data_IF_984582853208
#
_entry.id   IF_984582853208
#
_cell.length_a   1.000
_cell.length_b   1.000
_cell.length_c   1.000
_cell.angle_alpha   90.00
_cell.angle_beta   90.00
_cell.angle_gamma   90.00
#
_symmetry.space_group_name_H-M   'P 1'
#
loop_
_entity.id
_entity.type
_entity.pdbx_description
1 polymer ?
#
# COMPACT_ATOMS: atom_id res chain seq x y z
N UNK A 1 5.83 16.79 -12.47
CA UNK A 1 4.68 17.18 -13.35
C UNK A 1 4.82 18.06 -14.40
N UNK A 2 5.55 19.00 -14.26
CA UNK A 2 6.15 19.76 -15.55
C UNK A 2 7.27 19.75 -16.49
N UNK A 3 7.79 19.01 -16.07
CA UNK A 3 8.76 18.23 -17.49
C UNK A 3 8.14 17.39 -18.26
N UNK A 4 7.08 16.74 -18.02
CA UNK A 4 6.21 15.45 -18.57
C UNK A 4 5.56 16.51 -19.14
N UNK A 5 4.85 17.77 -18.94
CA UNK A 5 3.79 18.68 -19.33
C UNK A 5 4.49 19.21 -21.12
N UNK A 6 5.79 19.49 -19.99
CA UNK A 6 6.57 20.47 -21.10
C UNK A 6 7.26 19.07 -22.48
N UNK A 7 7.42 17.88 -22.24
CA UNK A 7 7.64 17.15 -22.88
C UNK A 7 6.43 16.76 -24.33
N UNK A 8 5.27 16.92 -23.88
CA UNK A 8 4.32 16.11 -24.42
C UNK A 8 3.57 17.75 -25.13
N UNK A 9 3.78 18.95 -24.21
CA UNK A 9 3.73 20.45 -25.27
C UNK A 9 4.33 20.54 -26.51
N UNK A 10 5.63 20.10 -26.38
CA UNK A 10 6.51 19.55 -27.76
C UNK A 10 6.24 18.81 -28.58
N UNK A 11 5.62 17.82 -28.64
CA UNK A 11 5.39 16.81 -29.52
C UNK A 11 3.91 16.83 -30.09
N UNK A 12 2.89 17.65 -29.26
CA UNK A 12 1.69 17.65 -29.64
C UNK A 12 0.88 18.91 -29.74
N UNK A 13 1.56 19.83 -28.86
CA UNK A 13 0.98 21.27 -28.76
C UNK A 13 -0.06 20.87 -27.65
N UNK A 14 -1.21 22.36 -27.37
CA UNK A 14 -2.10 22.58 -26.12
C UNK A 14 -2.47 21.39 -25.99
N UNK A 15 -3.19 20.10 -26.91
CA UNK A 15 -3.30 19.20 -26.52
C UNK A 15 -2.97 18.41 -26.07
N UNK A 16 -1.43 18.41 -25.97
CA UNK A 16 -0.63 17.76 -25.02
C UNK A 16 -1.04 17.77 -23.59
N UNK A 17 -1.10 19.41 -23.55
CA UNK A 17 -1.26 19.82 -22.00
C UNK A 17 -2.84 19.55 -21.39
N UNK A 18 -3.50 19.42 -21.52
CA UNK A 18 -4.69 19.37 -21.52
C UNK A 18 -4.88 17.84 -21.08
N UNK A 19 -4.52 16.92 -22.01
CA UNK A 19 -4.39 15.12 -22.14
C UNK A 19 -3.37 15.22 -20.61
N UNK A 20 -2.06 15.81 -20.52
CA UNK A 20 -1.62 15.58 -19.20
C UNK A 20 -2.07 15.73 -18.27
N UNK A 21 -2.39 17.17 -18.18
CA UNK A 21 -3.51 17.25 -16.85
C UNK A 21 -4.73 16.68 -16.55
N UNK A 22 -5.51 15.94 -17.62
CA UNK A 22 -6.78 15.40 -17.00
C UNK A 22 -5.93 13.90 -16.21
N UNK A 23 -4.89 13.05 -17.00
CA UNK A 23 -4.23 12.11 -16.62
C UNK A 23 -3.68 12.24 -15.35
N UNK A 24 -2.77 13.34 -14.85
CA UNK A 24 -2.37 13.68 -13.71
C UNK A 24 -2.84 13.49 -12.80
N UNK A 25 -4.41 14.73 -12.93
CA UNK A 25 -5.55 14.45 -11.97
C UNK A 25 -6.03 13.59 -11.54
N UNK A 26 -6.76 12.47 -12.30
CA UNK A 26 -7.14 11.19 -12.30
C UNK A 26 -5.92 10.46 -11.54
N UNK A 27 -4.76 10.28 -11.75
CA UNK A 27 -3.91 9.65 -10.82
C UNK A 27 -3.53 10.09 -9.84
N UNK A 28 -3.43 11.39 -9.28
CA UNK A 28 -3.37 12.22 -7.87
C UNK A 28 -4.60 11.06 -7.28
N UNK A 29 -6.07 11.29 -8.14
CA UNK A 29 -7.48 11.43 -7.03
C UNK A 29 -7.22 9.96 -6.77
N UNK A 30 -6.72 9.16 -7.41
CA UNK A 30 -6.75 7.07 -7.59
C UNK A 30 -5.69 6.98 -6.26
N UNK A 31 -4.60 8.17 -6.44
CA UNK A 31 -3.70 7.58 -5.22
C UNK A 31 -4.24 8.36 -3.42
N UNK A 32 -4.79 9.48 -4.08
CA UNK A 32 -5.49 9.43 -2.36
C UNK A 32 -6.10 9.37 -1.82
N UNK A 33 -7.36 8.34 -2.97
CA UNK A 33 -8.54 7.72 -2.49
C UNK A 33 -7.75 6.08 -1.79
N UNK A 34 -6.85 5.52 -2.55
CA UNK A 34 -6.05 4.30 -2.01
C UNK A 34 -5.36 4.64 -0.97
N UNK A 35 -4.45 5.51 -0.64
CA UNK A 35 -3.84 6.05 0.56
C UNK A 35 -4.77 6.62 1.64
N UNK A 36 -5.76 7.06 1.25
CA UNK A 36 -6.98 7.12 2.77
C UNK A 36 -7.41 5.75 3.04
N UNK A 37 -7.63 4.98 2.19
CA UNK A 37 -8.38 3.38 2.58
C UNK A 37 -7.16 3.06 3.42
N UNK A 38 -5.78 2.84 2.62
CA UNK A 38 -4.93 2.06 3.52
C UNK A 38 -4.50 2.84 4.86
N UNK A 39 -4.76 3.90 4.74
CA UNK A 39 -4.70 4.92 6.16
C UNK A 39 -5.83 4.62 7.64
N UNK A 40 -7.09 4.33 6.80
CA UNK A 40 -8.49 3.85 7.46
C UNK A 40 -7.48 2.39 8.03
N UNK A 41 -7.90 1.61 7.24
CA UNK A 41 -7.43 0.26 7.56
C UNK A 41 -6.19 -0.13 8.42
N UNK A 42 -5.47 0.79 8.50
CA UNK A 42 -3.78 0.54 9.44
C UNK A 42 -4.69 1.47 10.83
N UNK A 43 -5.12 2.33 11.04
CA UNK A 43 -5.86 2.47 12.21
C UNK A 43 -6.83 2.12 12.43
N UNK A 44 -7.51 1.38 12.20
CA UNK A 44 -8.28 0.18 12.74
C UNK A 44 -7.80 -0.84 12.90
N UNK A 45 -6.64 -1.36 12.54
CA UNK A 45 -5.95 -2.18 12.63
C UNK A 45 -5.14 -2.19 14.42
N UNK A 46 -4.32 -0.86 14.51
CA UNK A 46 -4.02 -0.16 15.66
C UNK A 46 -4.45 0.36 16.56
N UNK A 47 -5.62 0.92 16.61
CA UNK A 47 -6.47 1.77 17.63
C UNK A 47 -8.10 0.89 17.78
N UNK A 48 -8.54 0.36 16.52
CA UNK A 48 -9.77 -0.22 16.84
C UNK A 48 -10.85 0.56 15.93
N UNK A 49 -12.06 0.00 15.47
CA UNK A 49 -12.87 0.29 14.70
C UNK A 49 -13.70 1.84 15.40
N UNK A 50 -13.11 2.21 16.67
CA UNK A 50 -14.02 3.88 17.11
C UNK A 50 -13.28 4.63 16.36
N UNK A 51 -11.47 4.52 15.87
CA UNK A 51 -10.51 5.30 15.58
C UNK A 51 -11.17 5.93 14.53
N UNK A 52 -10.92 4.66 13.74
CA UNK A 52 -11.42 4.63 12.41
C UNK A 52 -12.07 5.74 11.65
N UNK A 53 -13.15 5.79 12.31
CA UNK A 53 -14.18 7.02 12.04
C UNK A 53 -13.66 8.56 11.78
N UNK A 54 -12.68 8.60 12.84
CA UNK A 54 -11.72 10.08 12.97
C UNK A 54 -10.82 9.99 11.98
N UNK A 55 -10.49 8.68 11.56
CA UNK A 55 -9.38 8.62 10.21
C UNK A 55 -10.08 9.49 8.91
N UNK A 56 -11.39 9.11 8.76
CA UNK A 56 -12.02 10.12 7.17
C UNK A 56 -11.82 11.76 7.53
N UNK A 57 -11.67 12.39 8.72
CA UNK A 57 -11.63 13.67 9.11
C UNK A 57 -9.68 14.38 8.59
N UNK A 58 -9.52 13.28 9.85
CA UNK A 58 -8.31 13.73 9.55
C UNK A 58 -6.89 13.60 8.36
N UNK A 59 -7.02 12.72 8.06
CA UNK A 59 -6.48 12.15 6.60
C UNK A 59 -6.53 13.72 5.31
N UNK A 60 -7.70 14.28 5.09
CA UNK A 60 -7.87 15.41 4.03
C UNK A 60 -7.43 16.46 4.68
N UNK A 61 -7.47 16.90 6.00
CA UNK A 61 -6.67 17.63 6.89
C UNK A 61 -5.07 17.81 6.64
N UNK A 62 -5.02 16.60 6.83
CA UNK A 62 -3.58 16.31 7.23
C UNK A 62 -2.64 16.36 5.55
N UNK A 63 -3.58 15.91 4.09
CA UNK A 63 -2.68 16.07 2.90
C UNK A 63 -3.01 17.80 2.88
N UNK A 64 -3.78 19.05 2.88
CA UNK A 64 -3.46 20.17 2.63
C UNK A 64 -2.60 20.76 3.45
N UNK A 65 -2.39 20.34 4.88
CA UNK A 65 -1.17 20.80 5.82
C UNK A 65 -0.16 20.29 4.93
N UNK A 66 0.17 19.31 4.85
CA UNK A 66 1.61 19.08 3.82
C UNK A 66 1.78 19.31 2.59
N UNK A 67 0.55 19.55 1.78
CA UNK A 67 0.79 20.22 0.46
C UNK A 67 1.47 21.59 0.57
N UNK A 68 0.99 22.83 1.47
CA UNK A 68 0.97 24.31 1.64
C UNK A 68 1.68 24.57 2.66
N UNK A 69 2.39 23.45 3.66
CA UNK A 69 2.88 24.06 4.95
C UNK A 69 4.39 23.30 4.85
N UNK A 70 5.21 22.40 4.24
CA UNK A 70 6.09 22.02 4.28
C UNK A 70 7.00 22.14 2.93
N UNK A 71 8.02 22.15 2.99
CA UNK A 71 9.24 22.31 1.65
C UNK A 71 8.99 21.18 0.80
N UNK A 72 9.38 20.88 -0.23
CA UNK A 72 9.18 19.83 -1.10
C UNK A 72 10.47 18.76 -1.06
N UNK A 73 11.59 18.97 -0.71
CA UNK A 73 12.58 18.50 0.33
C UNK A 73 12.48 18.11 1.30
N UNK A 74 12.08 18.46 2.21
CA UNK A 74 11.80 18.25 3.64
C UNK A 74 10.70 16.99 3.35
N UNK A 75 9.94 17.63 2.46
CA UNK A 75 8.88 16.33 2.65
C UNK A 75 9.23 15.40 2.23
N UNK A 76 9.63 14.91 1.43
CA UNK A 76 10.57 13.94 0.66
C UNK A 76 11.60 12.93 1.34
N UNK A 77 12.31 14.07 2.09
CA UNK A 77 13.26 13.31 3.59
C UNK A 77 12.55 12.35 4.61
N UNK A 78 11.30 13.30 5.06
CA UNK A 78 10.26 12.80 6.09
C UNK A 78 9.52 11.39 5.48
N UNK A 79 9.45 11.44 4.03
CA UNK A 79 8.44 10.21 3.42
C UNK A 79 9.72 9.51 3.33
N UNK A 80 10.94 9.03 3.25
CA UNK A 80 11.85 8.26 2.92
C UNK A 80 12.21 7.83 4.02
N UNK A 81 12.69 8.64 5.24
CA UNK A 81 12.77 8.28 6.94
C UNK A 81 11.72 6.85 6.97
N UNK A 82 10.27 7.31 6.83
CA UNK A 82 9.33 6.39 7.30
C UNK A 82 9.53 5.34 7.10
N UNK A 83 9.51 5.44 5.64
CA UNK A 83 9.58 3.94 4.13
C UNK A 83 10.74 3.13 4.56
N UNK A 84 11.66 3.67 4.94
CA UNK A 84 13.00 3.31 5.81
C UNK A 84 12.24 2.29 7.02
N UNK A 85 11.88 2.75 7.79
CA UNK A 85 11.85 2.34 9.14
C UNK A 85 10.57 1.44 9.25
N UNK A 86 9.52 1.65 8.16
CA UNK A 86 8.54 0.54 7.53
C UNK A 86 9.19 -0.98 7.14
N UNK A 87 10.02 -0.46 6.16
CA UNK A 87 10.40 -1.12 5.04
C UNK A 87 11.63 -2.41 6.28
N UNK A 88 12.26 -1.42 6.45
CA UNK A 88 13.13 -2.25 7.70
C UNK A 88 12.79 -3.77 8.24
N UNK A 89 11.84 -3.81 9.50
CA UNK A 89 11.21 -4.94 9.79
C UNK A 89 10.77 -5.92 8.99
N UNK A 90 10.11 -5.23 8.10
CA UNK A 90 8.68 -5.94 6.95
C UNK A 90 9.90 -7.00 5.92
N UNK A 91 11.17 -6.51 5.66
CA UNK A 91 12.15 -7.16 5.03
C UNK A 91 12.85 -8.13 5.78
N UNK A 92 12.93 -8.13 6.81
CA UNK A 92 13.36 -8.63 8.07
C UNK A 92 12.69 -9.95 8.00
N UNK A 93 11.15 -9.70 8.84
CA UNK A 93 10.46 -10.80 8.61
C UNK A 93 10.27 -11.26 7.41
N UNK A 94 10.03 -10.77 6.19
CA UNK A 94 10.40 -11.69 5.01
C UNK A 94 11.15 -12.44 4.80
N UNK A 95 12.87 -12.48 5.34
CA UNK A 95 13.64 -13.06 5.02
C UNK A 95 13.45 -14.25 5.89
N UNK A 96 13.54 -13.96 7.16
CA UNK A 96 12.81 -15.42 8.24
C UNK A 96 11.50 -16.38 7.56
N UNK A 97 10.71 -15.69 7.09
CA UNK A 97 9.11 -16.28 6.25
C UNK A 97 9.85 -17.27 5.16
N UNK A 98 10.90 -16.74 4.50
CA UNK A 98 11.38 -17.34 2.89
C UNK A 98 11.28 -18.99 2.71
N UNK A 99 11.74 -19.84 4.24
CA UNK A 99 12.07 -20.95 4.48
C UNK A 99 10.47 -21.82 4.31
N UNK A 100 9.32 -21.01 5.36
CA UNK A 100 7.96 -21.58 5.29
C UNK A 100 7.49 -20.84 4.47
N UNK A 101 7.55 -20.39 3.54
CA UNK A 101 6.62 -19.84 1.74
C UNK A 101 6.96 -20.78 1.00
N UNK A 102 8.96 -21.21 0.96
CA UNK A 102 9.19 -22.18 0.14
C UNK A 102 8.47 -23.08 0.14
N UNK A 103 8.18 -23.81 1.82
CA UNK A 103 7.68 -24.91 1.48
C UNK A 103 6.52 -25.07 1.70
N UNK A 104 5.61 -24.25 1.91
CA UNK A 104 4.09 -23.71 1.22
C UNK A 104 3.58 -23.96 -0.32
N UNK A 105 4.65 -23.21 -1.25
CA UNK A 105 4.71 -23.32 -2.67
C UNK A 105 4.48 -24.77 -3.01
N UNK A 106 5.93 -25.71 -2.77
CA UNK A 106 5.90 -26.74 -2.76
C UNK A 106 4.84 -28.04 -2.59
N UNK A 107 4.00 -27.44 -1.39
CA UNK A 107 3.12 -28.04 -0.57
C UNK A 107 1.64 -27.59 -1.89
N UNK A 108 1.57 -26.53 -2.43
CA UNK A 108 0.98 -26.09 -3.21
C UNK A 108 0.62 -26.53 -4.49
N UNK A 109 2.36 -26.39 -4.96
CA UNK A 109 2.21 -27.02 -6.89
C UNK A 109 1.98 -28.49 -6.82
N UNK A 110 2.48 -29.34 -5.54
CA UNK A 110 2.90 -30.27 -5.58
C UNK A 110 1.28 -31.51 -5.57
N UNK A 111 0.19 -30.80 -4.63
CA UNK A 111 -1.14 -31.41 -4.29
C UNK A 111 -2.07 -30.85 -5.02
N UNK A 112 -2.43 -30.83 -6.56
CA UNK A 112 -3.51 -30.43 -7.22
C UNK A 112 -4.79 -31.36 -6.53
N UNK A 113 -5.55 -30.00 -5.78
CA UNK A 113 -6.64 -30.67 -5.55
C UNK A 113 -7.21 -30.42 -4.16
N UNK A 114 -5.84 -30.73 -3.09
CA UNK A 114 -6.08 -30.43 -1.50
C UNK A 114 -5.50 -29.11 -1.15
N UNK A 115 -6.84 -28.07 -1.27
CA UNK A 115 -6.65 -26.80 -0.58
C UNK A 115 -6.89 -26.94 0.75
N UNK A 116 -6.58 -25.71 1.27
CA UNK A 116 -6.31 -25.61 3.17
C UNK A 116 -7.49 -25.88 4.02
N UNK A 117 -8.55 -26.44 3.74
CA UNK A 117 -9.39 -27.22 4.10
C UNK A 117 -8.78 -28.71 4.16
N UNK A 118 -8.08 -29.46 3.72
CA UNK A 118 -7.80 -30.52 4.30
C UNK A 118 -6.63 -30.41 4.94
N UNK A 119 -5.59 -29.48 4.98
CA UNK A 119 -5.17 -29.43 6.25
C UNK A 119 -5.33 -28.98 7.16
N UNK A 120 -6.63 -27.84 7.49
CA UNK A 120 -7.35 -27.63 8.49
C UNK A 120 -7.64 -29.13 9.35
N UNK A 121 -8.55 -29.94 8.59
CA UNK A 121 -8.96 -31.14 9.10
C UNK A 121 -8.00 -32.14 9.21
N UNK A 122 -6.92 -32.11 8.73
CA UNK A 122 -6.04 -32.83 9.83
C UNK A 122 -5.51 -32.49 10.84
N UNK A 123 -5.34 -30.81 11.12
CA UNK A 123 -4.77 -30.55 12.34
C UNK A 123 -6.21 -30.23 13.01
N UNK A 124 -6.85 -30.51 12.77
CA UNK A 124 -7.85 -30.64 13.85
C UNK A 124 -8.52 -31.95 13.90
N UNK A 125 -8.19 -32.91 13.33
CA UNK A 125 -8.43 -34.40 13.92
C UNK A 125 -7.21 -35.08 14.62
N UNK A 126 -5.95 -34.21 14.22
CA UNK A 126 -4.68 -34.89 14.52
C UNK A 126 -5.17 -33.72 16.63
N UNK A 127 -5.45 -32.51 16.55
CA UNK A 127 -6.01 -31.89 17.86
C UNK A 127 -6.70 -32.69 18.86
N UNK A 128 -8.01 -33.68 17.93
CA UNK A 128 -9.03 -34.35 18.73
C UNK A 128 -8.59 -35.23 19.10
N UNK A 129 -7.44 -35.91 18.34
CA UNK A 129 -6.61 -37.78 18.81
C UNK A 129 -6.31 -37.51 20.26
N UNK A 130 -5.36 -36.10 20.55
CA UNK A 130 -4.59 -36.37 22.03
C UNK A 130 -5.37 -35.45 22.84
#
# INVERSE_FOLDING_TARGET
GAIAQAAFHNAFGTFGDYFVAICVFLFVFSTIVVSAFYGWRQAEFLFGVKFSKVWRYVYPVAMVLATSGIDLTMMYMITDGFLAAIMTPNMIGLIIMVPQVAKLQKEYFNTPGKYYLADKEAKKAKKAAN
#
